data_IF_447844849078
#
_entry.id   IF_447844849078
#
_cell.length_a   1.000
_cell.length_b   1.000
_cell.length_c   1.000
_cell.angle_alpha   90.00
_cell.angle_beta   90.00
_cell.angle_gamma   90.00
#
_symmetry.space_group_name_H-M   'P 1'
#
loop_
_entity.id
_entity.type
_entity.pdbx_description
1 polymer ?
#
# COMPACT_ATOMS: atom_id res chain seq x y z
N UNK A 1 13.30 9.47 -20.48
CA UNK A 1 14.44 8.48 -18.85
C UNK A 1 14.77 7.53 -19.37
N UNK A 2 15.05 6.87 -18.37
CA UNK A 2 16.03 5.41 -18.65
C UNK A 2 14.75 4.30 -18.98
N UNK A 3 13.35 4.22 -18.23
CA UNK A 3 12.46 3.90 -18.35
C UNK A 3 12.04 3.76 -19.86
N UNK A 4 11.62 4.81 -20.23
CA UNK A 4 10.91 5.30 -21.61
C UNK A 4 11.47 4.22 -23.19
N UNK A 5 13.01 4.40 -22.68
CA UNK A 5 14.07 3.51 -23.46
C UNK A 5 14.08 2.24 -23.27
N UNK A 6 13.79 1.50 -21.82
CA UNK A 6 13.31 0.36 -21.96
C UNK A 6 12.61 -0.29 -22.31
N UNK A 7 11.33 0.63 -22.06
CA UNK A 7 10.04 0.25 -22.30
C UNK A 7 9.78 0.00 -24.32
N UNK A 8 10.34 0.68 -24.89
CA UNK A 8 10.41 1.12 -26.33
C UNK A 8 11.47 -0.29 -26.66
N UNK A 9 12.52 -0.56 -26.40
CA UNK A 9 13.49 -1.75 -26.52
C UNK A 9 13.05 -2.74 -27.42
N UNK A 10 13.47 -3.34 -28.33
CA UNK A 10 13.33 -4.69 -28.88
C UNK A 10 13.72 -6.12 -28.16
N UNK A 11 14.47 -5.39 -27.39
CA UNK A 11 15.14 -6.43 -26.08
C UNK A 11 14.34 -7.58 -25.65
N UNK A 12 13.99 -8.48 -25.48
CA UNK A 12 13.27 -9.39 -24.93
C UNK A 12 12.96 -8.91 -23.83
N UNK A 13 14.28 -8.96 -22.60
CA UNK A 13 13.99 -8.22 -21.01
C UNK A 13 14.96 -7.39 -21.13
N UNK A 14 14.15 -6.51 -21.01
CA UNK A 14 15.13 -4.73 -20.82
C UNK A 14 15.10 -4.53 -19.43
N UNK A 15 16.09 -3.99 -18.55
CA UNK A 15 16.20 -4.08 -17.21
C UNK A 15 16.39 -2.12 -17.56
N UNK A 16 16.12 -1.40 -16.01
CA UNK A 16 16.43 -0.27 -15.79
C UNK A 16 16.76 -0.63 -14.20
N UNK A 17 17.90 -0.38 -14.44
CA UNK A 17 19.10 -0.68 -13.19
C UNK A 17 19.00 0.78 -12.16
N UNK A 18 19.25 0.57 -11.23
CA UNK A 18 19.54 1.73 -10.19
C UNK A 18 20.68 0.26 -9.11
N UNK A 19 21.73 0.34 -9.41
CA UNK A 19 22.81 -0.34 -8.78
C UNK A 19 23.00 -0.02 -7.56
N UNK A 20 24.00 -0.93 -6.64
CA UNK A 20 24.28 -1.15 -5.61
C UNK A 20 24.97 0.07 -5.16
N UNK A 21 25.03 0.59 -4.16
CA UNK A 21 25.94 2.14 -3.23
C UNK A 21 25.24 3.32 -4.12
N UNK A 22 24.73 3.18 -5.07
CA UNK A 22 24.32 4.67 -5.49
C UNK A 22 22.65 5.15 -4.70
N UNK A 23 22.56 6.38 -4.87
CA UNK A 23 20.98 6.90 -4.12
C UNK A 23 20.69 7.90 -5.25
N UNK A 24 19.61 7.72 -5.83
CA UNK A 24 18.34 8.23 -6.81
C UNK A 24 17.60 9.10 -6.09
N UNK A 25 17.52 10.81 -6.09
CA UNK A 25 16.54 11.49 -5.68
C UNK A 25 15.87 11.47 -7.15
N UNK A 26 14.35 10.82 -6.74
CA UNK A 26 13.45 10.70 -8.12
C UNK A 26 12.51 11.50 -7.77
N UNK A 27 12.26 12.48 -8.58
CA UNK A 27 10.71 13.42 -8.19
C UNK A 27 9.50 13.06 -8.62
N UNK A 28 8.58 13.15 -8.45
CA UNK A 28 6.89 12.44 -8.98
C UNK A 28 6.74 11.78 -10.13
N UNK A 29 6.67 10.47 -10.46
CA UNK A 29 7.07 10.11 -11.79
C UNK A 29 6.32 9.47 -11.94
N UNK A 30 5.47 9.52 -13.44
CA UNK A 30 4.88 8.34 -13.66
C UNK A 30 5.19 7.29 -14.85
N UNK A 31 5.81 5.93 -14.68
CA UNK A 31 6.41 4.94 -15.41
C UNK A 31 4.82 4.12 -16.10
N UNK A 32 4.78 5.18 -17.56
CA UNK A 32 3.92 4.55 -18.21
C UNK A 32 4.22 3.35 -19.51
N UNK A 33 3.25 2.46 -19.54
CA UNK A 33 3.30 1.42 -20.73
C UNK A 33 2.09 1.77 -21.53
N UNK A 34 1.69 0.89 -22.52
CA UNK A 34 2.16 -0.85 -22.27
C UNK A 34 3.16 -0.25 -23.12
N UNK A 35 4.58 -1.22 -22.26
CA UNK A 35 6.01 -1.73 -23.06
C UNK A 35 5.85 -3.00 -24.53
N UNK A 36 7.22 -2.66 -24.82
CA UNK A 36 6.98 -3.68 -25.97
C UNK A 36 7.00 -4.69 -25.45
N UNK A 37 8.23 -5.17 -24.91
CA UNK A 37 8.67 -6.21 -24.06
C UNK A 37 8.11 -6.30 -22.77
N UNK A 38 7.76 -7.63 -21.68
CA UNK A 38 7.80 -7.46 -20.33
C UNK A 38 9.25 -6.89 -20.15
N UNK A 39 9.55 -5.96 -19.08
CA UNK A 39 10.33 -5.10 -18.32
C UNK A 39 10.67 -6.13 -16.83
N UNK A 40 12.19 -5.29 -16.63
CA UNK A 40 12.75 -5.42 -15.23
C UNK A 40 12.97 -3.89 -14.10
N UNK A 41 12.39 -3.50 -13.61
CA UNK A 41 13.14 -2.74 -12.94
C UNK A 41 13.84 -2.99 -11.39
N UNK A 42 15.03 -3.61 -12.03
CA UNK A 42 16.35 -3.83 -10.75
C UNK A 42 16.46 -2.91 -9.72
N UNK A 43 16.07 -2.85 -8.83
CA UNK A 43 16.35 -2.21 -7.51
C UNK A 43 17.68 -2.38 -6.61
N UNK A 44 19.22 -2.30 -6.67
CA UNK A 44 20.02 -2.54 -6.13
C UNK A 44 20.67 -1.95 -4.63
N UNK A 45 20.78 -0.33 -5.27
CA UNK A 45 20.92 1.16 -4.58
C UNK A 45 19.64 1.70 -3.79
N UNK A 46 19.68 2.54 -3.37
CA UNK A 46 18.41 3.29 -3.12
C UNK A 46 17.82 4.29 -3.91
N UNK A 47 16.46 4.32 -3.90
CA UNK A 47 15.74 5.02 -4.39
C UNK A 47 14.88 5.74 -3.07
N UNK A 48 15.06 7.37 -3.01
CA UNK A 48 14.59 8.32 -2.49
C UNK A 48 13.49 9.31 -2.92
N UNK A 49 12.30 9.56 -2.48
CA UNK A 49 11.54 10.69 -2.39
C UNK A 49 11.83 11.91 -2.30
N UNK A 50 11.88 13.60 -2.80
CA UNK A 50 11.77 14.39 -2.12
C UNK A 50 11.43 14.31 -1.09
N UNK A 51 12.65 15.39 0.20
CA UNK A 51 12.53 15.76 1.41
C UNK A 51 10.85 16.64 2.39
N UNK A 52 10.09 16.04 2.18
CA UNK A 52 8.39 16.64 2.45
C UNK A 52 7.78 17.55 1.48
N UNK A 53 6.83 17.95 1.95
CA UNK A 53 5.91 19.22 1.47
C UNK A 53 6.54 20.03 0.49
N UNK A 54 7.39 20.68 1.30
CA UNK A 54 8.01 21.98 0.82
C UNK A 54 8.84 21.89 -0.45
N UNK A 55 9.84 20.53 -0.83
CA UNK A 55 10.69 19.85 -1.34
C UNK A 55 9.71 18.94 -2.70
N UNK A 56 8.34 18.97 -2.41
CA UNK A 56 7.37 18.38 -3.39
C UNK A 56 7.27 19.58 -4.81
N UNK A 57 7.02 19.28 -6.29
CA UNK A 57 6.98 19.93 -7.08
C UNK A 57 5.82 20.77 -7.12
N UNK A 58 5.66 22.13 -7.11
CA UNK A 58 4.14 22.73 -6.73
C UNK A 58 3.13 22.48 -7.75
N UNK A 59 3.47 22.12 -9.07
CA UNK A 59 2.30 21.36 -10.13
C UNK A 59 1.75 20.44 -10.30
N UNK A 60 2.36 19.42 -9.66
CA UNK A 60 2.18 18.02 -9.16
C UNK A 60 1.23 17.40 -8.13
N UNK A 61 0.49 16.90 -8.01
CA UNK A 61 -0.09 16.15 -7.05
C UNK A 61 0.79 15.78 -5.98
N UNK A 62 0.05 15.94 -4.45
CA UNK A 62 0.86 15.20 -3.22
C UNK A 62 0.26 14.36 -3.01
N UNK A 63 -0.56 13.42 -4.45
CA UNK A 63 -0.69 12.42 -3.58
C UNK A 63 -0.14 11.08 -3.88
N UNK A 64 0.71 11.06 -5.05
CA UNK A 64 1.20 9.74 -5.78
C UNK A 64 2.44 10.36 -5.46
N UNK A 65 3.97 9.09 -5.31
CA UNK A 65 5.05 9.56 -5.88
C UNK A 65 5.61 8.81 -7.20
N UNK A 66 5.95 7.47 -7.01
CA UNK A 66 6.54 6.68 -8.07
C UNK A 66 4.94 5.93 -8.75
N UNK A 67 4.43 6.27 -9.86
CA UNK A 67 3.45 5.83 -9.86
C UNK A 67 3.36 4.69 -11.98
N UNK A 68 2.96 3.68 -11.57
CA UNK A 68 3.74 2.27 -12.59
C UNK A 68 1.86 2.13 -13.37
N UNK A 69 2.22 2.88 -14.59
CA UNK A 69 0.47 2.61 -15.17
C UNK A 69 0.51 1.74 -16.56
N UNK A 70 -0.36 1.00 -16.46
CA UNK A 70 -0.77 0.34 -17.91
C UNK A 70 0.56 -0.67 -18.01
N UNK A 71 1.15 -0.55 -17.36
CA UNK A 71 2.78 -1.50 -17.49
C UNK A 71 2.02 -3.00 -17.42
N UNK A 72 2.63 -4.30 -18.26
CA UNK A 72 1.81 -5.71 -18.24
C UNK A 72 3.26 -6.26 -18.27
N UNK A 73 2.75 -7.86 -17.21
CA UNK A 73 4.63 -8.54 -17.54
C UNK A 73 5.81 -7.90 -16.43
N UNK A 74 5.61 -6.60 -15.88
CA UNK A 74 7.02 -6.28 -15.42
C UNK A 74 6.83 -6.41 -13.90
N UNK A 75 8.36 -6.72 -13.91
CA UNK A 75 8.78 -7.11 -12.54
C UNK A 75 9.61 -5.96 -11.91
N UNK A 76 9.08 -6.00 -10.89
CA UNK A 76 10.31 -4.92 -9.54
C UNK A 76 10.89 -5.80 -8.24
N UNK A 77 12.26 -5.62 -8.73
CA UNK A 77 13.43 -6.33 -7.59
C UNK A 77 14.97 -6.03 -7.30
N UNK A 78 15.42 -6.65 -6.63
CA UNK A 78 16.74 -6.18 -6.39
C UNK A 78 17.76 -6.02 -5.19
N UNK A 79 17.13 -6.58 -3.89
CA UNK A 79 17.56 -6.37 -2.81
C UNK A 79 17.69 -5.20 -2.46
N UNK A 80 17.66 -4.02 -3.18
CA UNK A 80 17.90 -2.93 -2.31
C UNK A 80 16.35 -1.81 -1.77
N UNK A 81 16.51 -0.42 -1.81
CA UNK A 81 16.06 0.35 -0.70
C UNK A 81 14.82 1.12 -1.78
N UNK A 82 14.00 1.09 -1.17
CA UNK A 82 12.67 2.60 -1.74
C UNK A 82 12.32 3.60 -0.25
N UNK A 83 12.82 4.63 -0.54
CA UNK A 83 12.62 5.22 1.12
C UNK A 83 12.03 6.58 0.51
N UNK A 84 10.85 6.55 1.01
CA UNK A 84 9.41 7.46 0.80
C UNK A 84 9.85 8.85 1.72
N UNK A 85 10.51 9.15 2.70
CA UNK A 85 11.12 10.17 3.43
C UNK A 85 9.94 10.54 4.22
N UNK A 86 9.16 10.12 4.34
CA UNK A 86 7.54 10.47 5.33
C UNK A 86 7.41 11.62 6.56
N UNK A 87 8.71 11.55 6.67
CA UNK A 87 8.63 12.13 8.23
C UNK A 87 7.93 13.81 8.29
N UNK A 88 8.60 14.41 7.46
CA UNK A 88 7.70 15.76 7.26
C UNK A 88 6.38 15.80 6.51
N UNK A 89 5.98 14.88 6.28
CA UNK A 89 4.66 14.70 5.89
C UNK A 89 3.74 14.32 6.91
N UNK A 90 4.06 13.09 7.56
CA UNK A 90 3.59 12.76 8.93
C UNK A 90 3.43 13.86 9.63
N UNK A 91 4.34 15.15 10.05
CA UNK A 91 5.06 15.96 10.43
C UNK A 91 4.13 17.35 10.41
N UNK A 92 2.49 17.01 9.07
CA UNK A 92 2.10 18.33 9.18
C UNK A 92 0.94 18.93 9.92
N UNK A 93 0.70 19.81 10.36
CA UNK A 93 -0.24 20.30 11.32
C UNK A 93 -1.42 19.54 11.57
N UNK A 94 -1.65 19.51 10.29
CA UNK A 94 -2.93 18.74 10.19
C UNK A 94 -3.90 17.25 10.04
N UNK A 95 -2.50 16.52 10.39
CA UNK A 95 -2.77 15.27 10.39
C UNK A 95 -2.90 14.56 11.63
N UNK A 96 -3.93 14.15 12.18
CA UNK A 96 -5.10 13.43 13.32
C UNK A 96 -4.15 13.49 14.66
N UNK A 97 -2.88 13.19 14.63
CA UNK A 97 -2.06 12.60 16.03
C UNK A 97 -1.41 13.67 16.27
N UNK A 98 -1.19 14.86 15.39
CA UNK A 98 -1.18 16.10 15.72
C UNK A 98 -2.38 17.06 16.34
N UNK A 99 -3.08 16.26 16.36
CA UNK A 99 -4.30 17.16 16.91
C UNK A 99 -4.69 16.77 18.72
N UNK A 100 -4.86 17.65 19.57
CA UNK A 100 -5.45 17.54 20.74
C UNK A 100 -7.38 16.56 20.61
N UNK A 101 -7.44 15.65 21.27
CA UNK A 101 -8.69 15.11 20.71
C UNK A 101 -9.07 14.33 19.68
N UNK A 102 -7.68 14.39 18.85
CA UNK A 102 -8.14 14.06 17.43
C UNK A 102 -8.63 15.28 16.63
N UNK A 103 -8.76 17.03 17.02
CA UNK A 103 -9.27 17.96 16.25
C UNK A 103 -7.59 18.27 15.59
N UNK A 104 -7.78 18.80 14.77
CA UNK A 104 -6.56 19.29 13.69
C UNK A 104 -7.03 21.03 13.04
N UNK A 105 -6.15 21.28 13.21
CA UNK A 105 -6.42 22.73 12.03
C UNK A 105 -6.94 22.42 11.02
N UNK A 106 -7.67 22.90 10.20
CA UNK A 106 -7.69 22.53 8.47
C UNK A 106 -6.81 22.81 7.88
N UNK A 107 -6.20 22.41 6.92
CA UNK A 107 -5.16 22.63 5.97
C UNK A 107 -4.56 21.34 4.57
N UNK A 108 -3.37 21.74 3.81
CA UNK A 108 -3.59 20.83 3.13
C UNK A 108 -2.82 19.60 3.24
N UNK A 109 -3.54 18.53 3.84
CA UNK A 109 -2.91 17.33 4.44
C UNK A 109 -2.88 16.02 3.60
N UNK A 110 -2.60 16.07 2.28
CA UNK A 110 -2.10 15.52 1.12
C UNK A 110 -1.14 14.90 1.41
N UNK A 111 -0.63 12.91 0.87
CA UNK A 111 0.64 12.38 1.23
C UNK A 111 0.76 11.69 0.10
N UNK A 112 1.88 11.64 -0.29
CA UNK A 112 2.18 10.56 -1.52
C UNK A 112 1.81 9.43 -0.81
N UNK A 113 1.29 8.56 -1.80
CA UNK A 113 1.26 6.99 -1.99
C UNK A 113 2.95 6.94 -2.50
N UNK A 114 3.20 5.96 -1.89
CA UNK A 114 4.93 5.60 -2.88
C UNK A 114 5.22 4.82 -3.87
N UNK A 115 4.99 3.49 -3.97
CA UNK A 115 4.55 3.19 -5.06
C UNK A 115 2.88 2.66 -5.41
N UNK A 116 2.66 3.26 -6.72
CA UNK A 116 1.11 3.14 -7.10
C UNK A 116 1.67 2.15 -8.22
N UNK A 117 0.68 1.11 -8.63
CA UNK A 117 0.63 -0.21 -10.33
C UNK A 117 -1.13 0.42 -10.19
N UNK A 118 -1.47 1.17 -10.63
CA UNK A 118 -2.70 1.07 -11.79
C UNK A 118 -2.66 0.95 -13.31
N UNK A 119 -4.13 0.13 -13.11
CA UNK A 119 -4.54 -0.27 -14.46
C UNK A 119 -3.35 -1.82 -14.68
N UNK A 120 -3.32 -2.13 -14.51
CA UNK A 120 -1.82 -3.06 -14.76
C UNK A 120 -1.78 -4.31 -14.18
N UNK A 121 -0.68 -5.29 -15.01
CA UNK A 121 -1.21 -6.59 -15.04
C UNK A 121 0.14 -7.49 -15.08
N UNK A 122 -0.61 -8.59 -14.45
CA UNK A 122 1.19 -9.33 -14.41
C UNK A 122 2.14 -8.75 -13.78
N UNK A 123 1.75 -8.80 -12.42
CA UNK A 123 3.19 -7.70 -11.82
C UNK A 123 4.05 -8.72 -11.10
N UNK A 124 5.09 -8.40 -10.75
CA UNK A 124 5.73 -9.28 -9.95
C UNK A 124 6.38 -8.50 -8.97
N UNK A 125 6.60 -8.32 -7.66
CA UNK A 125 7.84 -7.20 -6.83
C UNK A 125 7.69 -8.19 -5.83
N UNK A 126 9.44 -8.08 -5.40
CA UNK A 126 9.46 -8.52 -4.45
C UNK A 126 10.83 -8.51 -4.20
N UNK A 127 11.68 -9.03 -2.89
CA UNK A 127 12.66 -8.59 -2.89
C UNK A 127 13.61 -7.68 -2.77
N UNK A 128 12.62 -6.91 -1.57
CA UNK A 128 12.86 -5.23 -1.64
C UNK A 128 12.79 -4.66 -0.22
N UNK A 129 13.43 -4.26 0.26
CA UNK A 129 12.53 -3.04 1.18
C UNK A 129 12.29 -1.90 1.17
N UNK A 130 11.13 -1.33 1.81
CA UNK A 130 10.35 -0.24 1.49
C UNK A 130 10.27 0.85 2.52
N UNK A 131 10.77 1.73 2.59
CA UNK A 131 11.13 2.75 3.81
C UNK A 131 10.11 3.97 3.99
N UNK A 132 10.01 4.03 5.56
CA UNK A 132 9.17 5.40 5.62
C UNK A 132 8.16 5.94 4.48
N UNK A 133 7.50 5.24 4.00
CA UNK A 133 6.22 5.84 2.94
C UNK A 133 4.93 6.94 3.67
N UNK A 134 5.53 8.10 3.13
CA UNK A 134 4.47 9.15 3.25
C UNK A 134 2.81 9.07 3.56
N UNK A 135 2.54 8.19 2.93
CA UNK A 135 1.35 7.35 3.34
C UNK A 135 1.44 5.37 2.75
N UNK A 136 0.47 5.42 1.96
CA UNK A 136 0.16 3.63 1.28
C UNK A 136 1.58 3.12 0.67
N UNK A 137 2.43 2.34 1.88
CA UNK A 137 3.57 1.93 0.89
C UNK A 137 3.32 1.17 -0.52
N UNK A 138 2.31 0.37 -0.73
CA UNK A 138 2.05 0.14 -2.31
C UNK A 138 0.32 0.36 -2.04
N UNK A 139 0.27 0.86 -3.23
CA UNK A 139 -1.55 0.87 -3.74
C UNK A 139 -1.44 0.08 -4.85
N UNK A 140 -2.39 -1.18 -4.83
CA UNK A 140 -2.56 -1.75 -6.23
C UNK A 140 -4.08 -1.23 -6.83
N UNK A 141 -4.04 -0.90 -8.05
CA UNK A 141 -5.59 -0.35 -8.13
C UNK A 141 -5.69 -0.57 -9.47
N UNK A 142 -6.81 -1.48 -9.81
CA UNK A 142 -7.38 -2.30 -10.71
C UNK A 142 -6.76 -2.79 -11.61
N UNK A 143 -6.28 -3.24 -10.83
CA UNK A 143 -4.54 -4.27 -11.14
C UNK A 143 -5.12 -6.34 -11.27
N UNK A 144 -4.39 -6.74 -11.95
CA UNK A 144 -4.50 -7.74 -12.42
C UNK A 144 -3.26 -9.09 -12.15
N UNK A 145 -3.90 -10.59 -12.02
CA UNK A 145 -2.33 -11.17 -11.94
C UNK A 145 -1.42 -10.60 -10.89
N UNK A 146 -1.47 -10.10 -9.58
CA UNK A 146 -0.47 -9.92 -8.88
C UNK A 146 0.37 -10.82 -8.01
N UNK A 147 1.62 -10.55 -7.97
CA UNK A 147 2.78 -11.37 -6.94
C UNK A 147 3.69 -10.77 -6.44
N UNK A 148 3.41 -10.56 -5.19
CA UNK A 148 4.42 -10.07 -4.46
C UNK A 148 4.88 -11.07 -3.20
N UNK A 149 6.51 -11.55 -3.34
CA UNK A 149 7.06 -11.80 -2.33
C UNK A 149 8.30 -11.63 -1.53
N UNK A 150 8.66 -11.63 -0.56
CA UNK A 150 9.88 -11.06 -0.20
C UNK A 150 10.18 -9.76 0.47
N UNK A 151 8.84 -8.96 0.84
CA UNK A 151 9.09 -7.87 1.12
C UNK A 151 9.69 -7.41 2.00
N UNK A 152 10.18 -6.32 2.92
CA UNK A 152 10.50 -5.29 4.25
C UNK A 152 9.68 -4.59 4.15
N UNK A 153 8.80 -3.98 4.42
CA UNK A 153 8.01 -2.73 4.40
C UNK A 153 8.01 -2.22 6.38
N UNK A 154 8.76 -0.81 6.27
CA UNK A 154 9.19 -0.25 7.54
C UNK A 154 8.60 1.39 7.72
N UNK A 155 7.64 1.78 8.53
CA UNK A 155 7.57 2.54 9.30
C UNK A 155 7.63 2.85 10.66
N UNK A 156 7.88 4.05 11.30
CA UNK A 156 7.30 4.58 12.48
C UNK A 156 5.97 3.61 12.90
N UNK A 157 5.61 3.43 14.37
CA UNK A 157 4.45 2.63 14.52
C UNK A 157 3.26 3.86 15.02
N UNK A 158 4.41 5.06 14.82
CA UNK A 158 2.76 6.32 14.92
C UNK A 158 2.77 6.90 13.65
N UNK A 159 3.46 6.54 12.53
CA UNK A 159 3.23 7.32 11.48
C UNK A 159 1.98 7.09 10.87
N UNK A 160 1.03 8.23 10.47
CA UNK A 160 -0.36 8.06 9.99
C UNK A 160 -0.39 7.46 9.02
N UNK A 161 -1.51 6.52 8.48
CA UNK A 161 -2.21 6.25 6.53
C UNK A 161 -0.77 5.44 6.29
N UNK A 162 -0.18 4.64 6.83
CA UNK A 162 1.02 4.08 6.51
C UNK A 162 0.97 2.83 5.70
N UNK A 163 -0.09 2.61 5.34
CA UNK A 163 -0.76 0.96 5.20
C UNK A 163 0.39 0.09 4.31
N UNK A 164 0.80 -0.88 4.40
CA UNK A 164 2.35 -1.26 3.80
C UNK A 164 1.31 -1.86 2.65
N UNK A 165 0.55 -2.80 2.42
CA UNK A 165 -0.21 -3.07 0.95
C UNK A 165 -1.47 -3.16 0.75
N UNK A 166 -1.89 -2.05 0.19
CA UNK A 166 -3.25 -1.87 -0.21
C UNK A 166 -3.58 -2.17 -1.50
N UNK A 167 -4.88 -3.06 -1.70
CA UNK A 167 -5.42 -3.55 -2.76
C UNK A 167 -6.71 -2.67 -3.01
N UNK A 168 -7.46 -2.60 -4.38
CA UNK A 168 -8.30 -1.97 -4.42
C UNK A 168 -8.65 -1.84 -6.07
N UNK A 169 -9.84 -3.17 -6.21
CA UNK A 169 -10.36 -2.99 -7.63
C UNK A 169 -9.15 -3.99 -8.53
N UNK A 170 -8.81 -5.17 -7.55
CA UNK A 170 -7.40 -6.25 -8.14
C UNK A 170 -7.72 -7.33 -8.04
N UNK A 171 -7.50 -8.11 -8.50
CA UNK A 171 -7.75 -9.48 -8.41
C UNK A 171 -6.94 -10.69 -8.66
N UNK A 172 -6.70 -11.68 -8.43
CA UNK A 172 -6.04 -12.70 -8.48
C UNK A 172 -4.77 -12.22 -7.87
N UNK A 173 -4.37 -12.07 -6.67
CA UNK A 173 -3.36 -11.48 -5.78
C UNK A 173 -3.17 -12.56 -5.13
N UNK A 174 -1.27 -12.90 -5.28
CA UNK A 174 -0.61 -13.27 -3.85
C UNK A 174 0.25 -12.43 -3.02
N UNK A 175 0.17 -12.54 -1.73
CA UNK A 175 0.83 -11.99 -1.28
C UNK A 175 1.55 -12.82 0.09
N UNK A 176 3.09 -12.73 -0.14
CA UNK A 176 3.34 -14.04 0.70
C UNK A 176 5.19 -13.54 1.14
N UNK A 177 5.76 -14.29 1.99
CA UNK A 177 6.93 -14.45 2.91
C UNK A 177 7.48 -13.11 3.11
N UNK A 178 6.48 -12.18 3.50
CA UNK A 178 6.98 -10.79 3.96
C UNK A 178 6.42 -10.23 5.05
N UNK A 179 7.49 -9.12 5.61
CA UNK A 179 7.33 -8.34 6.83
C UNK A 179 6.49 -7.16 7.02
N UNK A 180 5.99 -6.52 7.70
CA UNK A 180 5.42 -5.15 7.63
C UNK A 180 5.38 -4.65 9.09
N UNK A 181 6.15 -3.84 9.56
CA UNK A 181 6.25 -2.92 10.63
C UNK A 181 5.63 -1.84 10.30
N UNK A 182 4.51 -1.11 10.38
CA UNK A 182 4.12 0.55 10.39
C UNK A 182 3.03 0.70 10.93
N UNK A 183 2.43 2.08 11.42
CA UNK A 183 1.38 2.41 12.31
C UNK A 183 0.51 2.51 11.37
N UNK A 184 0.25 1.46 10.61
CA UNK A 184 -1.71 1.80 9.96
C UNK A 184 -1.70 0.20 9.64
N UNK A 185 -2.69 -0.62 8.66
CA UNK A 185 -3.06 -1.52 8.32
C UNK A 185 -1.93 -2.70 7.48
N UNK A 186 -1.41 -3.17 7.94
CA UNK A 186 -0.11 -4.50 7.73
C UNK A 186 -0.61 -4.45 5.68
N UNK A 187 -2.37 -5.26 5.63
CA UNK A 187 -2.42 -5.28 4.27
C UNK A 187 -3.90 -4.93 4.56
N UNK A 188 -4.28 -4.01 3.41
CA UNK A 188 -5.65 -3.10 3.59
C UNK A 188 -6.34 -3.80 2.09
N UNK A 189 -7.08 -4.31 1.90
CA UNK A 189 -8.33 -5.08 1.18
C UNK A 189 -9.20 -4.40 0.82
N UNK A 190 -9.59 -3.49 0.02
CA UNK A 190 -10.35 -2.33 -0.70
C UNK A 190 -11.85 -3.01 -1.67
N UNK A 191 -12.57 -2.45 -1.94
CA UNK A 191 -13.37 -2.80 -2.91
C UNK A 191 -13.46 -3.26 -4.05
N UNK A 192 -13.96 -4.21 -4.35
CA UNK A 192 -13.91 -4.93 -5.84
C UNK A 192 -13.10 -5.85 -6.04
N UNK A 193 -12.16 -6.26 -4.99
CA UNK A 193 -11.30 -7.32 -4.95
C UNK A 193 -11.55 -8.38 -4.76
N UNK A 194 -10.85 -9.50 -5.49
CA UNK A 194 -11.29 -10.77 -5.17
C UNK A 194 -10.31 -11.62 -5.49
N UNK A 195 -10.34 -13.07 -4.80
CA UNK A 195 -9.06 -14.24 -5.39
C UNK A 195 -8.02 -13.56 -4.82
N UNK A 196 -7.73 -13.31 -3.44
CA UNK A 196 -6.59 -13.07 -2.68
C UNK A 196 -6.20 -14.12 -1.66
N UNK A 197 -4.68 -14.40 -2.09
CA UNK A 197 -4.04 -15.35 -0.71
C UNK A 197 -2.82 -14.75 -0.22
N UNK A 198 -3.04 -15.12 0.65
CA UNK A 198 -1.87 -13.95 1.57
C UNK A 198 -1.87 -15.21 2.69
N UNK A 199 0.29 -15.08 2.48
CA UNK A 199 0.29 -16.55 3.40
C UNK A 199 2.04 -16.46 3.79
N UNK A 200 2.14 -16.67 5.30
CA UNK A 200 3.43 -16.43 5.58
C UNK A 200 4.05 -15.04 6.18
N UNK A 201 3.06 -13.82 6.16
CA UNK A 201 3.49 -12.73 7.09
C UNK A 201 3.86 -12.69 8.08
N UNK A 202 4.98 -11.49 8.19
CA UNK A 202 4.58 -11.10 10.16
C UNK A 202 4.31 -9.49 9.70
N UNK A 203 3.28 -9.35 10.40
CA UNK A 203 2.50 -8.18 10.77
C UNK A 203 3.43 -7.66 12.03
N UNK A 204 3.38 -6.22 12.24
CA UNK A 204 3.70 -5.42 13.52
C UNK A 204 4.98 -4.67 13.97
N UNK A 205 4.64 -3.55 14.45
CA UNK A 205 3.55 -3.01 14.89
C UNK A 205 2.60 -2.54 13.58
N UNK A 206 1.37 -2.47 14.14
CA UNK A 206 0.12 -1.65 12.68
C UNK A 206 -0.76 -2.18 13.23
N UNK A 207 -1.98 -1.66 12.06
CA UNK A 207 -3.42 -1.87 12.65
C UNK A 207 -4.03 -3.16 12.20
N UNK A 208 -3.07 -4.73 11.97
CA UNK A 208 -3.19 -5.89 11.27
C UNK A 208 -3.55 -5.96 9.73
N UNK A 209 -4.30 -7.40 9.74
CA UNK A 209 -4.61 -7.42 8.29
C UNK A 209 -6.00 -7.05 7.92
N UNK A 210 -6.43 -6.18 7.37
CA UNK A 210 -7.65 -5.73 7.48
C UNK A 210 -8.84 -5.43 5.60
N UNK A 211 -9.95 -6.28 5.40
CA UNK A 211 -10.95 -6.06 4.51
C UNK A 211 -11.83 -4.78 5.08
N UNK A 212 -11.43 -3.91 4.05
CA UNK A 212 -12.14 -2.50 3.84
C UNK A 212 -11.09 -1.56 4.43
N UNK A 213 -11.72 0.05 4.43
CA UNK A 213 -13.18 0.25 5.15
C UNK A 213 -14.07 -0.07 3.94
N UNK A 214 -15.06 -0.51 3.78
CA UNK A 214 -16.16 -0.91 2.52
C UNK A 214 -17.57 -0.24 2.65
N UNK A 215 -17.93 0.43 1.53
CA UNK A 215 -18.96 0.86 1.54
C UNK A 215 -19.30 2.53 1.67
N UNK A 216 -17.71 3.02 1.85
CA UNK A 216 -18.22 4.37 2.10
C UNK A 216 -19.05 5.34 1.19
N UNK A 217 -19.79 6.52 2.10
CA UNK A 217 -20.21 6.88 0.83
C UNK A 217 -21.57 6.71 0.57
N UNK A 218 -22.31 5.77 1.55
CA UNK A 218 -23.69 4.70 0.92
C UNK A 218 -23.56 4.05 -0.20
N UNK A 219 -21.76 3.90 -1.02
CA UNK A 219 -21.76 3.44 -1.85
C UNK A 219 -21.64 1.16 -1.78
N UNK A 220 -21.59 0.86 -2.61
CA UNK A 220 -21.90 -0.61 -3.15
C UNK A 220 -20.45 -1.08 -2.81
N UNK A 221 -20.27 -1.58 -2.25
CA UNK A 221 -18.80 -2.55 -2.23
C UNK A 221 -18.37 -4.25 -2.09
N UNK A 222 -17.95 -4.73 -2.47
CA UNK A 222 -17.93 -6.06 -2.47
C UNK A 222 -16.20 -6.81 -2.39
N UNK A 223 -16.08 -7.67 -1.85
CA UNK A 223 -15.17 -8.58 -1.95
C UNK A 223 -15.21 -10.21 -1.36
N UNK A 224 -14.40 -10.52 -2.24
CA UNK A 224 -14.81 -12.23 -1.94
C UNK A 224 -13.63 -12.85 -2.42
N UNK A 225 -13.53 -14.56 -1.58
CA UNK A 225 -12.39 -15.13 -1.91
C UNK A 225 -11.10 -15.04 -1.70
N UNK A 226 -11.20 -14.78 -0.24
CA UNK A 226 -9.91 -13.98 0.10
C UNK A 226 -9.47 -15.03 1.51
N UNK A 227 -8.11 -15.45 1.60
CA UNK A 227 -7.68 -16.63 2.79
C UNK A 227 -6.11 -16.01 3.02
N UNK A 228 -6.42 -15.74 4.10
CA UNK A 228 -4.70 -15.58 5.38
C UNK A 228 -4.37 -16.42 5.65
N UNK A 229 -3.31 -16.90 5.87
CA UNK A 229 -2.95 -18.21 6.15
C UNK A 229 -1.27 -18.16 6.88
N UNK A 230 -0.83 -18.93 7.43
CA UNK A 230 0.64 -19.44 8.10
C UNK A 230 1.28 -17.88 8.79
N UNK A 231 0.23 -17.02 9.24
CA UNK A 231 0.59 -15.71 9.10
C UNK A 231 1.12 -15.44 10.92
N UNK A 232 1.81 -14.36 11.18
CA UNK A 232 2.30 -13.90 12.84
C UNK A 232 1.50 -12.16 12.85
N UNK A 233 0.76 -11.91 13.51
CA UNK A 233 0.43 -10.54 13.90
C UNK A 233 1.07 -10.18 15.51
N UNK A 234 1.90 -8.65 15.51
CA UNK A 234 2.86 -8.53 16.88
C UNK A 234 2.42 -7.22 16.92
N UNK A 235 2.36 -6.96 18.18
CA UNK A 235 2.13 -5.66 19.03
C UNK A 235 1.70 -4.66 18.62
N UNK A 236 -0.12 -4.69 17.95
CA UNK A 236 -1.17 -4.49 16.81
C UNK A 236 -2.40 -4.17 17.56
N UNK A 237 -2.75 -2.87 17.25
CA UNK A 237 -3.99 -2.93 17.42
C UNK A 237 -5.51 -3.63 17.21
N UNK A 238 -4.79 -4.20 15.58
CA UNK A 238 -6.23 -5.60 15.54
C UNK A 238 -5.08 -6.70 14.66
N UNK A 239 -5.59 -7.68 15.18
CA UNK A 239 -5.59 -9.02 14.51
C UNK A 239 -5.90 -8.95 12.94
N UNK A 240 -7.07 -9.89 12.76
CA UNK A 240 -7.38 -9.86 11.66
C UNK A 240 -8.82 -9.04 11.59
N UNK A 241 -8.99 -8.04 10.63
CA UNK A 241 -10.18 -7.08 10.73
C UNK A 241 -11.47 -6.53 9.40
N UNK A 242 -12.38 -6.94 9.70
CA UNK A 242 -13.45 -6.67 8.54
C UNK A 242 -13.89 -4.75 9.08
N UNK A 243 -14.08 -4.26 8.30
CA UNK A 243 -14.61 -2.99 8.69
C UNK A 243 -15.25 -2.01 7.33
N UNK A 244 -16.75 -2.81 7.73
CA UNK A 244 -17.96 -1.49 6.81
C UNK A 244 -18.08 -0.51 6.91
N UNK A 245 -18.73 0.69 5.99
CA UNK A 245 -19.34 1.82 6.29
C UNK A 245 -20.66 1.69 6.88
N UNK A 246 -21.28 2.56 7.76
CA UNK A 246 -22.61 2.22 8.38
C UNK A 246 -23.40 3.38 6.85
N UNK A 247 -24.48 2.26 6.63
CA UNK A 247 -25.17 2.75 4.81
C UNK A 247 -24.15 2.72 4.00
N UNK A 248 -23.49 1.87 3.94
CA UNK A 248 -22.78 1.00 3.00
C UNK A 248 -23.57 0.01 2.54
N UNK A 249 -23.23 -0.44 1.70
CA UNK A 249 -24.29 -1.70 0.49
C UNK A 249 -23.27 -2.94 0.08
N UNK A 250 -23.64 -3.94 -0.12
CA UNK A 250 -22.33 -5.55 -0.84
C UNK A 250 -22.38 -6.51 0.28
N UNK A 251 -20.89 -6.89 -0.14
CA UNK A 251 -21.06 -8.38 0.68
C UNK A 251 -19.04 -8.40 0.71
N UNK A 252 -19.04 -9.42 1.85
CA UNK A 252 -17.96 -10.40 2.09
C UNK A 252 -18.02 -11.23 2.41
N UNK A 253 -17.64 -12.10 1.35
CA UNK A 253 -18.15 -13.53 1.11
C UNK A 253 -16.83 -14.55 0.96
N UNK A 254 -16.51 -15.83 1.48
CA UNK A 254 -15.52 -16.64 1.25
C UNK A 254 -14.43 -16.44 2.07
N UNK A 255 -14.37 -15.83 2.71
CA UNK A 255 -13.31 -15.38 3.70
C UNK A 255 -12.45 -16.60 4.66
N UNK A 256 -11.69 -16.67 4.73
CA UNK A 256 -10.69 -18.08 5.53
C UNK A 256 -9.42 -17.05 6.37
N UNK A 257 -9.22 -17.42 7.79
CA UNK A 257 -8.16 -16.91 8.47
C UNK A 257 -7.62 -17.89 9.03
N UNK A 258 -6.80 -18.33 8.79
CA UNK A 258 -6.13 -20.05 9.37
C UNK A 258 -4.54 -19.84 9.44
N UNK A 259 -4.57 -20.70 11.08
CA UNK A 259 -3.22 -20.69 11.37
C UNK A 259 -2.16 -19.54 11.57
N UNK A 260 -3.27 -18.21 12.13
CA UNK A 260 -2.48 -17.35 12.52
C UNK A 260 -2.11 -16.94 13.66
N UNK A 261 -1.11 -16.66 14.20
CA UNK A 261 -0.63 -16.29 15.76
C UNK A 261 -0.78 -14.88 15.69
N UNK A 262 -0.86 -14.37 16.94
CA UNK A 262 -1.04 -13.43 17.35
C UNK A 262 -0.64 -13.44 18.64
N UNK A 263 0.52 -12.03 18.86
CA UNK A 263 0.93 -11.50 19.96
C UNK A 263 0.84 -10.23 20.27
N UNK A 264 0.34 -9.90 21.85
CA UNK A 264 0.08 -8.52 21.93
C UNK A 264 -0.45 -7.79 21.14
N UNK A 265 -1.56 -8.41 20.67
CA UNK A 265 -2.69 -7.86 19.79
C UNK A 265 -3.99 -7.33 20.83
N UNK A 266 -4.54 -5.97 20.42
CA UNK A 266 -5.61 -5.38 21.35
C UNK A 266 -6.78 -6.19 21.20
N UNK A 267 -7.02 -6.25 19.36
CA UNK A 267 -8.44 -6.87 19.14
C UNK A 267 -7.87 -7.80 18.37
N UNK A 268 -7.72 -9.09 18.36
CA UNK A 268 -7.16 -10.58 17.77
C UNK A 268 -8.01 -10.54 16.93
N UNK A 269 -9.40 -10.56 16.47
CA UNK A 269 -10.28 -10.18 15.95
C UNK A 269 -11.37 -9.51 15.87
N UNK A 270 -12.05 -8.80 14.78
CA UNK A 270 -12.71 -7.56 15.38
C UNK A 270 -13.63 -7.35 13.61
N UNK A 271 -15.22 -7.57 13.47
CA UNK A 271 -15.52 -7.24 12.97
C UNK A 271 -16.73 -6.03 12.94
N UNK A 272 -16.07 -4.99 12.30
CA UNK A 272 -16.82 -3.56 12.51
C UNK A 272 -17.80 -3.62 11.16
N UNK A 273 -19.38 -3.54 11.41
CA UNK A 273 -20.09 -3.36 10.64
C UNK A 273 -21.10 -1.44 10.72
N UNK A 274 -20.26 -0.83 11.94
CA UNK A 274 -21.16 0.71 11.68
C UNK A 274 -19.44 1.50 11.94
N UNK A 275 -18.33 0.58 11.16
CA UNK A 275 -17.19 1.87 11.17
C UNK A 275 -17.78 3.14 10.67
N UNK A 276 -17.02 4.03 11.45
CA UNK A 276 -17.37 5.59 10.77
C UNK A 276 -15.79 6.31 11.51
N UNK A 277 -15.62 7.28 10.48
CA UNK A 277 -14.86 8.05 10.63
C UNK A 277 -15.14 9.03 10.41
N UNK A 278 -15.38 10.07 11.36
CA UNK A 278 -15.64 11.64 11.61
C UNK A 278 -14.92 12.39 10.87
N UNK A 279 -13.55 12.27 10.67
CA UNK A 279 -13.24 13.30 9.96
C UNK A 279 -13.23 13.60 8.44
N UNK A 280 -13.97 12.03 8.13
CA UNK A 280 -14.00 12.18 6.50
C UNK A 280 -15.49 13.12 6.01
N UNK A 281 -15.85 13.67 6.88
CA UNK A 281 -17.40 14.50 6.46
C UNK A 281 -18.26 13.65 5.97
N UNK A 282 -18.48 12.12 6.51
CA UNK A 282 -19.60 10.95 6.60
C UNK A 282 -20.27 11.28 7.61
N UNK A 283 -21.86 11.57 7.28
CA UNK A 283 -22.78 11.46 8.59
C UNK A 283 -23.20 10.30 8.73
N UNK A 284 -22.56 10.12 10.06
CA UNK A 284 -22.59 8.43 11.05
C UNK A 284 -23.68 8.81 11.94
N UNK A 285 -24.93 7.93 11.89
CA UNK A 285 -26.07 7.80 12.48
C UNK A 285 -25.85 7.41 13.85
N UNK A 286 -25.54 7.72 15.13
CA UNK A 286 -25.36 6.67 16.15
C UNK A 286 -26.41 5.65 16.00
#
# INVERSE_FOLDING_TARGET
MAWDDACRSNLSSPVVLAPVDLLFLIQPTIFSGPCKNPLTLQIEGTIMAPDGPDSWPKNVTKKQWLVFYRVNGMSMRGGGVVDGRGEKWWNLPCKPHKGVDGTTPPGPCDSPVALRFFTSSKLRVGELTIKNSPMFHFRFDHCNEVHIDSLHIIAPPHSPNTDGIHIENTYDVTIQNSIVSNGDDCISIGAGSYNVDITNMTCGPGHGISIGSLGMKNSRACVSNIKVRDSSIQDSDNGVRIKTWQGGSGSVSNVAFDNIRMDNVRNPIIIDQYYCNHAAGVSCTN
#
